data_IF_999046805609
#
_entry.id   IF_999046805609
#
_cell.length_a   1.000
_cell.length_b   1.000
_cell.length_c   1.000
_cell.angle_alpha   90.00
_cell.angle_beta   90.00
_cell.angle_gamma   90.00
#
_symmetry.space_group_name_H-M   'P 1'
#
loop_
_entity.id
_entity.type
_entity.pdbx_description
1 polymer ?
#
# COMPACT_ATOMS: atom_id res chain seq x y z
N UNK A 1 10.13 16.21 -17.75
CA UNK A 1 9.66 15.62 -16.36
C UNK A 1 8.49 16.38 -16.18
N UNK A 2 7.47 15.54 -15.29
CA UNK A 2 6.02 16.13 -15.32
C UNK A 2 5.82 16.72 -13.82
N UNK A 3 5.14 17.94 -13.96
CA UNK A 3 4.97 18.72 -12.70
C UNK A 3 4.95 17.89 -11.35
N UNK A 4 4.26 16.72 -11.33
CA UNK A 4 3.95 15.76 -10.53
C UNK A 4 5.51 15.03 -10.09
N UNK A 5 6.44 14.74 -10.59
CA UNK A 5 7.74 14.35 -10.33
C UNK A 5 8.29 15.34 -9.62
N UNK A 6 8.34 16.55 -10.03
CA UNK A 6 8.85 17.55 -9.62
C UNK A 6 8.45 17.94 -8.41
N UNK A 7 6.98 17.74 -8.07
CA UNK A 7 6.74 18.47 -6.87
C UNK A 7 7.15 17.20 -5.60
N UNK A 8 7.27 15.77 -6.33
CA UNK A 8 7.70 14.58 -5.12
C UNK A 8 9.02 15.19 -4.83
N UNK A 9 9.95 15.47 -6.28
CA UNK A 9 11.03 15.79 -5.44
C UNK A 9 11.29 16.75 -4.47
N UNK A 10 10.64 17.90 -4.44
CA UNK A 10 10.60 19.13 -3.44
C UNK A 10 10.11 18.32 -2.30
N UNK A 11 9.10 17.77 -2.10
CA UNK A 11 8.65 16.80 -0.88
C UNK A 11 9.95 16.55 -0.24
N UNK A 12 10.35 15.85 -1.03
CA UNK A 12 11.59 14.38 -0.54
C UNK A 12 13.07 15.77 0.00
N UNK A 13 12.95 16.48 -0.81
CA UNK A 13 14.13 17.60 -0.94
C UNK A 13 13.95 17.98 0.87
N UNK A 14 12.82 18.90 0.57
CA UNK A 14 12.21 19.24 2.21
C UNK A 14 12.48 18.25 3.39
N UNK A 15 11.90 17.06 2.90
CA UNK A 15 12.17 16.20 4.40
C UNK A 15 13.75 15.92 4.86
N UNK A 16 14.07 15.84 3.73
CA UNK A 16 15.98 15.70 3.79
C UNK A 16 16.28 16.87 4.26
N UNK A 17 15.73 17.84 4.55
CA UNK A 17 16.62 19.29 4.90
C UNK A 17 15.86 19.72 5.97
N UNK A 18 14.12 18.96 6.89
CA UNK A 18 13.68 19.94 7.97
C UNK A 18 13.68 18.45 8.95
N UNK A 19 13.36 17.24 8.63
CA UNK A 19 13.23 16.11 9.62
C UNK A 19 11.80 15.97 9.08
N UNK A 20 11.19 16.58 8.93
CA UNK A 20 9.39 16.82 8.79
C UNK A 20 9.19 15.18 7.98
N UNK A 21 7.83 15.16 8.73
CA UNK A 21 7.21 13.95 7.81
C UNK A 21 6.85 14.26 6.43
N UNK A 22 6.95 13.20 5.33
CA UNK A 22 6.29 13.40 3.92
C UNK A 22 4.54 14.38 3.85
N UNK A 23 3.83 14.06 4.86
CA UNK A 23 2.88 14.20 4.72
C UNK A 23 2.72 16.05 4.96
N UNK A 24 3.58 16.21 6.18
CA UNK A 24 3.93 17.64 6.94
C UNK A 24 4.55 18.21 5.57
N UNK A 25 5.50 18.13 5.07
CA UNK A 25 6.92 18.57 4.19
C UNK A 25 5.78 18.93 2.68
N UNK A 26 4.73 18.11 2.53
CA UNK A 26 3.59 18.16 1.14
C UNK A 26 2.76 19.14 1.71
N UNK A 27 1.82 18.96 2.86
CA UNK A 27 1.05 20.32 3.09
C UNK A 27 1.68 21.48 3.24
N UNK A 28 3.16 21.97 4.00
CA UNK A 28 3.63 22.92 3.84
C UNK A 28 3.71 23.71 2.22
N UNK A 29 4.37 22.45 1.64
CA UNK A 29 4.39 22.79 0.15
C UNK A 29 3.29 23.45 -0.55
N UNK A 30 2.14 22.84 -0.50
CA UNK A 30 0.93 23.12 -1.35
C UNK A 30 0.46 24.63 -0.49
N UNK A 31 0.97 24.70 0.76
CA UNK A 31 0.08 26.07 1.06
C UNK A 31 0.92 27.32 0.47
N UNK A 32 2.57 27.23 0.70
CA UNK A 32 3.19 27.62 0.01
C UNK A 32 3.02 28.08 -1.49
N UNK A 33 2.23 27.27 -2.54
CA UNK A 33 1.71 27.28 -3.46
C UNK A 33 0.94 27.31 -3.92
N UNK A 34 -0.26 28.27 -3.98
CA UNK A 34 -1.97 28.11 -3.89
C UNK A 34 -1.96 28.26 -4.97
N UNK A 35 -1.47 27.82 -6.06
CA UNK A 35 -1.85 27.91 -8.00
C UNK A 35 -3.03 26.57 -8.17
N UNK A 36 -3.09 25.90 -6.92
CA UNK A 36 -3.84 24.24 -7.59
C UNK A 36 -5.16 24.92 -6.19
N UNK A 37 -6.16 25.16 -7.79
CA UNK A 37 -7.32 26.13 -7.31
C UNK A 37 -8.15 24.40 -6.36
N UNK A 38 -8.80 25.42 -5.33
CA UNK A 38 -9.76 24.09 -4.31
C UNK A 38 -10.82 23.80 -4.85
N UNK A 39 -11.23 23.14 -5.14
CA UNK A 39 -12.56 21.51 -5.77
C UNK A 39 -13.57 22.59 -4.85
N UNK A 40 -15.02 22.64 -5.06
CA UNK A 40 -15.66 23.36 -3.94
C UNK A 40 -16.15 22.53 -2.93
N UNK A 41 -15.75 22.61 -1.77
CA UNK A 41 -15.98 21.55 -0.86
C UNK A 41 -17.58 21.19 -1.00
N UNK A 42 -18.46 19.92 -1.16
CA UNK A 42 -19.61 20.03 -0.69
C UNK A 42 -19.47 19.38 0.22
N UNK A 43 -20.23 19.63 1.73
CA UNK A 43 -20.83 18.97 2.94
C UNK A 43 -20.81 17.46 2.89
N UNK A 44 -20.25 16.48 3.29
CA UNK A 44 -20.57 15.59 3.10
C UNK A 44 -21.65 15.04 4.56
N UNK A 45 -22.77 14.94 3.87
CA UNK A 45 -23.89 14.22 4.58
C UNK A 45 -24.19 12.65 4.43
N UNK A 46 -23.76 11.74 5.12
CA UNK A 46 -23.66 10.61 5.30
C UNK A 46 -23.08 9.62 6.75
N UNK A 47 -23.55 8.78 6.82
CA UNK A 47 -23.26 7.86 7.68
C UNK A 47 -21.68 7.48 8.08
N UNK A 48 -20.96 8.51 8.29
CA UNK A 48 -19.47 8.26 8.82
C UNK A 48 -19.17 8.11 10.11
N UNK A 49 -19.96 8.56 10.84
CA UNK A 49 -19.55 9.41 12.70
C UNK A 49 -19.43 8.36 13.16
N UNK A 50 -19.31 6.67 12.69
CA UNK A 50 -18.45 5.68 13.71
C UNK A 50 -16.84 5.54 13.05
N UNK A 51 -16.47 5.98 11.79
CA UNK A 51 -14.82 6.26 11.76
C UNK A 51 -14.13 7.37 12.05
N UNK A 52 -14.07 8.04 12.93
CA UNK A 52 -13.36 8.49 13.85
C UNK A 52 -13.30 7.33 15.00
N UNK A 53 -13.39 6.30 15.58
CA UNK A 53 -13.55 5.57 16.07
C UNK A 53 -12.84 4.38 16.04
N UNK A 54 -12.91 3.88 14.28
CA UNK A 54 -12.30 3.00 13.99
C UNK A 54 -10.37 2.74 14.18
N UNK A 55 -10.14 1.66 13.84
CA UNK A 55 -8.22 1.67 13.76
C UNK A 55 -8.08 1.77 12.32
N UNK A 56 -7.14 3.42 11.84
CA UNK A 56 -7.14 3.29 10.49
C UNK A 56 -5.88 2.80 10.26
N UNK A 57 -5.22 1.79 9.12
CA UNK A 57 -4.54 1.59 8.90
C UNK A 57 -4.09 1.84 7.20
N UNK A 58 -2.68 2.33 7.18
CA UNK A 58 -2.03 2.95 5.98
C UNK A 58 -1.24 2.50 5.33
N UNK A 59 -0.53 2.53 4.25
CA UNK A 59 0.36 1.42 3.66
C UNK A 59 1.59 2.66 4.59
N UNK A 60 1.62 3.79 5.06
CA UNK A 60 2.62 4.91 5.25
C UNK A 60 1.72 5.85 5.56
N UNK A 61 2.60 6.99 5.78
CA UNK A 61 2.34 8.59 6.43
C UNK A 61 2.61 9.21 5.32
N UNK A 62 2.82 8.74 3.70
CA UNK A 62 2.82 9.43 2.55
C UNK A 62 1.49 10.22 2.41
N UNK A 63 0.11 9.31 2.40
CA UNK A 63 -1.30 9.35 2.57
C UNK A 63 -1.56 9.99 3.79
N UNK A 64 -2.39 11.04 3.74
CA UNK A 64 -2.78 12.52 4.91
C UNK A 64 -3.82 11.93 5.48
N UNK A 65 -4.24 10.78 6.00
CA UNK A 65 -5.26 10.29 6.60
C UNK A 65 -5.82 10.88 7.77
N UNK A 66 -5.30 11.42 8.60
CA UNK A 66 -4.91 12.46 9.97
C UNK A 66 -5.75 13.42 9.27
N UNK A 67 -5.75 14.49 8.45
CA UNK A 67 -5.93 15.41 8.09
C UNK A 67 -7.04 15.35 6.96
N UNK A 68 -7.60 14.29 6.94
CA UNK A 68 -9.08 14.46 6.76
C UNK A 68 -10.21 14.47 7.50
N UNK A 69 -9.75 13.99 9.00
CA UNK A 69 -10.79 14.04 10.32
C UNK A 69 -11.41 13.00 10.37
N UNK A 70 -11.39 11.83 9.43
CA UNK A 70 -12.29 10.85 9.50
C UNK A 70 -11.70 10.05 10.69
N UNK A 71 -9.91 10.04 11.01
CA UNK A 71 -9.00 9.11 11.45
C UNK A 71 -8.59 9.59 13.21
N UNK A 72 -9.04 9.42 13.84
CA UNK A 72 -8.07 9.68 15.31
C UNK A 72 -7.12 9.46 15.72
N UNK A 73 -7.18 7.71 15.39
CA UNK A 73 -6.11 6.39 15.44
C UNK A 73 -5.46 5.92 13.98
N UNK A 74 -4.57 6.00 13.20
CA UNK A 74 -3.76 5.82 12.27
C UNK A 74 -2.17 4.66 12.51
N UNK A 75 -2.38 4.00 12.06
CA UNK A 75 -1.48 2.76 12.09
C UNK A 75 -0.55 2.69 10.68
N UNK A 76 0.06 2.59 10.61
CA UNK A 76 1.06 2.60 9.47
C UNK A 76 1.87 1.42 9.35
N UNK A 77 1.20 0.36 8.04
CA UNK A 77 1.70 -1.00 7.89
C UNK A 77 3.13 -0.64 6.87
N UNK A 78 4.25 -0.30 7.29
CA UNK A 78 5.24 -0.34 6.52
C UNK A 78 6.24 -1.34 6.16
N UNK A 79 5.76 -1.96 5.52
CA UNK A 79 6.59 -3.50 5.26
C UNK A 79 6.82 -3.60 3.34
N UNK A 80 8.01 -3.95 3.15
CA UNK A 80 8.32 -4.37 1.54
C UNK A 80 7.76 -5.45 1.66
N UNK A 81 6.68 -6.05 1.66
CA UNK A 81 6.57 -7.76 1.26
C UNK A 81 7.39 -8.57 0.24
N UNK A 82 7.23 -7.50 -0.75
CA UNK A 82 8.05 -8.17 -2.15
C UNK A 82 8.97 -8.40 -2.24
N UNK A 83 9.59 -7.79 -1.49
CA UNK A 83 11.50 -8.23 -1.05
C UNK A 83 11.62 -9.04 0.52
N UNK A 84 12.37 -9.77 0.10
CA UNK A 84 13.58 -10.42 1.07
C UNK A 84 12.22 -11.59 1.96
N UNK A 85 12.39 -12.19 2.32
CA UNK A 85 11.81 -13.47 3.18
C UNK A 85 10.96 -13.07 4.22
N UNK A 86 9.33 -14.05 3.61
CA UNK A 86 8.36 -13.75 4.55
C UNK A 86 7.99 -15.34 4.50
N UNK A 87 8.17 -16.19 5.42
CA UNK A 87 8.06 -17.94 5.71
C UNK A 87 7.27 -17.85 6.47
N UNK A 88 6.40 -18.94 6.52
CA UNK A 88 4.93 -19.28 7.34
C UNK A 88 5.86 -19.70 8.78
N UNK A 89 5.89 -18.80 9.67
CA UNK A 89 6.26 -18.66 10.97
C UNK A 89 5.54 -18.18 11.89
N UNK A 90 5.11 -18.18 13.26
CA UNK A 90 4.81 -17.08 14.34
C UNK A 90 5.27 -15.72 14.00
N UNK A 91 3.77 -15.02 14.41
CA UNK A 91 4.09 -13.63 14.09
C UNK A 91 5.38 -12.90 14.58
N UNK A 92 5.74 -13.35 15.56
CA UNK A 92 6.55 -12.61 16.62
C UNK A 92 7.97 -13.01 16.06
N UNK A 93 7.91 -14.27 15.05
CA UNK A 93 9.54 -14.40 14.69
C UNK A 93 9.56 -13.89 13.13
N UNK A 94 7.92 -13.70 12.45
CA UNK A 94 7.80 -12.79 11.34
C UNK A 94 8.61 -11.31 11.32
N UNK A 95 8.34 -10.67 12.37
CA UNK A 95 8.99 -9.72 12.83
C UNK A 95 10.08 -9.24 12.89
N UNK A 96 11.08 -10.38 13.65
CA UNK A 96 12.09 -10.32 13.70
C UNK A 96 12.89 -10.91 11.97
N UNK A 97 12.24 -11.86 11.68
CA UNK A 97 12.67 -11.90 10.17
C UNK A 97 12.46 -10.50 9.51
N UNK A 98 11.33 -9.93 9.69
CA UNK A 98 11.24 -8.52 8.89
C UNK A 98 12.43 -7.45 9.26
N UNK A 99 12.26 -7.20 10.16
CA UNK A 99 12.95 -6.05 10.41
C UNK A 99 14.61 -6.40 10.08
N UNK A 100 14.62 -7.47 10.54
CA UNK A 100 16.17 -7.83 10.24
C UNK A 100 16.72 -7.69 9.03
N UNK A 101 15.78 -8.17 7.47
CA UNK A 101 15.75 -7.82 6.53
C UNK A 101 15.77 -6.39 5.66
N UNK A 102 14.85 -5.39 6.86
CA UNK A 102 14.61 -4.11 6.43
C UNK A 102 15.81 -3.46 6.97
N UNK A 103 16.46 -3.58 7.89
CA UNK A 103 17.79 -3.33 8.59
C UNK A 103 18.94 -3.24 7.19
N UNK A 104 19.30 -4.58 6.88
CA UNK A 104 20.09 -4.88 6.28
C UNK A 104 20.45 -4.97 4.83
N UNK A 105 19.18 -4.34 4.31
CA UNK A 105 18.63 -4.00 3.09
C UNK A 105 18.69 -2.90 2.94
N UNK A 106 17.67 -1.89 3.45
CA UNK A 106 17.27 -0.59 3.33
C UNK A 106 17.75 0.11 4.54
N UNK A 107 18.77 -0.24 5.07
CA UNK A 107 19.55 0.53 6.20
C UNK A 107 18.44 1.25 7.69
N UNK A 108 17.43 0.66 7.73
CA UNK A 108 16.54 1.55 8.64
C UNK A 108 16.89 0.70 9.73
N UNK A 109 16.41 1.93 10.77
CA UNK A 109 16.89 1.28 12.41
C UNK A 109 16.14 0.00 12.72
N UNK A 110 16.81 -1.11 13.29
CA UNK A 110 16.54 -1.96 13.32
C UNK A 110 14.94 -2.26 14.69
N UNK A 111 15.90 -1.27 15.75
CA UNK A 111 15.22 -1.25 17.07
C UNK A 111 13.90 -0.32 16.61
N UNK A 112 13.86 0.92 15.83
CA UNK A 112 12.83 1.19 15.31
C UNK A 112 12.03 1.05 14.76
N UNK A 113 11.98 -0.30 13.25
CA UNK A 113 11.32 -1.15 13.34
C UNK A 113 10.83 -2.26 13.89
N UNK A 114 11.29 -2.70 14.87
CA UNK A 114 10.92 -3.65 15.80
C UNK A 114 9.68 -3.10 16.80
N UNK A 115 9.90 -2.04 17.36
CA UNK A 115 8.79 -1.42 17.77
C UNK A 115 7.24 -0.49 17.05
N UNK A 116 8.00 -0.33 15.96
CA UNK A 116 6.46 -0.18 15.00
C UNK A 116 6.08 -1.76 14.61
N UNK A 117 6.68 -2.59 14.46
CA UNK A 117 5.96 -3.71 14.34
C UNK A 117 5.37 -4.39 15.31
N UNK A 118 5.66 -4.09 16.65
CA UNK A 118 5.28 -4.32 17.52
C UNK A 118 3.75 -3.70 18.05
N UNK A 119 4.13 -2.39 17.88
CA UNK A 119 2.93 -1.62 18.21
C UNK A 119 1.72 -1.81 17.14
N UNK A 120 2.28 -1.79 16.04
CA UNK A 120 1.08 -1.74 15.40
C UNK A 120 0.25 -3.22 15.34
N UNK A 121 0.68 -4.22 15.98
CA UNK A 121 -0.07 -5.76 16.17
C UNK A 121 -0.84 -5.15 17.31
N UNK A 122 0.44 -5.03 18.74
CA UNK A 122 -0.31 -4.44 19.68
C UNK A 122 -1.71 -3.65 18.93
N UNK A 123 -1.68 -2.45 18.51
CA UNK A 123 -2.83 -1.89 18.05
C UNK A 123 -3.91 -3.03 17.45
N UNK A 124 -3.58 -4.05 17.08
CA UNK A 124 -4.60 -4.55 16.29
C UNK A 124 -5.34 -5.19 17.13
N UNK A 125 -4.51 -5.62 17.94
CA UNK A 125 -5.16 -6.77 19.01
C UNK A 125 -6.17 -6.04 19.84
N UNK A 126 -5.78 -4.81 20.73
CA UNK A 126 -6.32 -3.92 21.47
C UNK A 126 -7.81 -3.58 20.62
N UNK A 127 -8.00 -3.38 19.54
CA UNK A 127 -8.88 -2.84 19.07
C UNK A 127 -9.79 -4.18 18.34
N UNK A 128 -9.38 -5.11 18.98
CA UNK A 128 -10.10 -6.19 17.98
C UNK A 128 -11.94 -6.40 18.40
N UNK A 129 -12.30 -6.05 19.03
CA UNK A 129 -13.96 -5.73 19.39
C UNK A 129 -14.71 -4.56 18.24
N UNK A 130 -13.60 -3.40 17.76
CA UNK A 130 -13.91 -2.06 17.16
C UNK A 130 -14.07 -2.63 15.82
N UNK A 131 -14.35 -1.51 14.65
CA UNK A 131 -13.70 -1.12 13.78
C UNK A 131 -12.85 -0.81 12.60
N UNK A 132 -12.08 -1.62 11.87
CA UNK A 132 -11.15 -0.87 10.85
C UNK A 132 -11.56 -0.77 9.80
N UNK A 133 -10.63 0.80 9.30
CA UNK A 133 -10.50 0.82 7.82
C UNK A 133 -8.98 1.22 7.25
N UNK A 134 -8.90 0.40 6.19
CA UNK A 134 -8.02 0.08 5.50
C UNK A 134 -7.47 1.18 4.05
N UNK A 135 -6.40 1.63 3.93
CA UNK A 135 -5.83 3.03 3.41
C UNK A 135 -4.98 2.39 2.54
N UNK A 136 -5.60 1.71 1.03
CA UNK A 136 -4.28 1.19 0.39
C UNK A 136 -4.44 1.52 -1.23
N UNK A 137 -3.51 1.33 -2.05
CA UNK A 137 -3.62 1.40 -3.29
C UNK A 137 -3.76 0.12 -4.37
N UNK A 138 -3.62 0.32 -5.64
CA UNK A 138 -3.95 -1.23 -6.48
C UNK A 138 -2.62 -2.11 -7.06
N UNK A 139 -1.58 -1.34 -6.40
CA UNK A 139 -0.04 -1.77 -6.75
C UNK A 139 0.53 -2.75 -5.61
N UNK A 140 1.27 -4.03 -6.52
CA UNK A 140 1.72 -5.02 -5.41
C UNK A 140 1.88 -4.88 -3.95
N UNK A 141 3.02 -3.76 -3.62
CA UNK A 141 3.36 -3.56 -2.57
C UNK A 141 1.95 -3.37 -1.72
N UNK A 142 1.01 -2.49 -1.79
CA UNK A 142 0.03 -2.63 -1.32
C UNK A 142 -1.07 -4.07 -0.89
N UNK A 143 -1.31 -4.14 -2.15
CA UNK A 143 -1.81 -5.49 -2.03
C UNK A 143 -1.48 -6.52 -1.34
N UNK A 144 -0.30 -6.78 -1.41
CA UNK A 144 0.36 -7.74 0.05
C UNK A 144 0.34 -7.49 1.05
N UNK A 145 0.28 -6.21 1.37
CA UNK A 145 -0.12 -5.42 2.66
C UNK A 145 -2.09 -6.03 3.10
N UNK A 146 -2.78 -5.75 2.19
CA UNK A 146 -4.01 -5.86 2.40
C UNK A 146 -3.78 -7.67 2.66
N UNK A 147 -3.13 -8.60 2.68
CA UNK A 147 -3.48 -9.94 2.35
C UNK A 147 -2.75 -9.93 4.03
N UNK A 148 -1.68 -9.55 4.45
CA UNK A 148 -1.42 -9.38 5.64
C UNK A 148 -2.29 -8.90 6.73
N UNK A 149 -2.91 -7.83 6.33
CA UNK A 149 -3.63 -7.39 7.40
C UNK A 149 -5.15 -8.25 7.51
N UNK A 150 -5.67 -8.45 6.48
CA UNK A 150 -6.66 -9.26 6.49
C UNK A 150 -6.91 -10.37 6.88
N UNK A 151 -5.85 -11.32 6.99
CA UNK A 151 -5.26 -12.44 7.38
C UNK A 151 -5.01 -12.20 9.06
N UNK A 152 -4.46 -11.15 9.21
CA UNK A 152 -4.07 -11.39 10.87
C UNK A 152 -5.17 -10.49 11.37
N UNK A 153 -6.11 -9.83 11.07
CA UNK A 153 -7.94 -9.50 11.55
C UNK A 153 -8.01 -10.97 12.08
N UNK A 154 -8.47 -11.53 10.86
CA UNK A 154 -9.06 -12.79 10.64
C UNK A 154 -8.75 -14.14 11.75
N UNK A 155 -7.36 -13.77 11.82
CA UNK A 155 -6.92 -15.00 12.54
C UNK A 155 -6.60 -14.31 14.58
N UNK A 156 -7.59 -13.02 14.52
CA UNK A 156 -8.20 -12.22 15.91
C UNK A 156 -9.72 -12.57 15.99
N UNK A 157 -10.27 -12.66 14.99
CA UNK A 157 -11.39 -13.44 15.25
C UNK A 157 -12.44 -11.92 14.82
N UNK A 158 -11.53 -10.82 13.98
CA UNK A 158 -12.37 -10.05 13.75
C UNK A 158 -13.74 -10.46 12.43
N UNK A 159 -15.01 -10.09 12.79
CA UNK A 159 -15.99 -10.62 11.71
C UNK A 159 -15.22 -9.50 10.17
N UNK A 160 -15.44 -10.21 8.80
CA UNK A 160 -15.24 -9.62 7.72
C UNK A 160 -16.12 -7.71 7.68
N UNK A 161 -17.84 -7.96 8.51
CA UNK A 161 -17.84 -6.52 8.47
C UNK A 161 -17.82 -5.49 8.90
N UNK A 162 -16.66 -6.13 9.77
CA UNK A 162 -16.10 -4.91 10.58
C UNK A 162 -14.70 -4.07 9.97
N UNK A 163 -14.49 -4.54 8.98
CA UNK A 163 -13.49 -4.43 7.81
C UNK A 163 -14.22 -3.45 6.66
N UNK A 164 -13.39 -2.21 6.67
CA UNK A 164 -13.78 -1.30 5.76
C UNK A 164 -12.15 -1.25 4.48
N UNK A 165 -12.79 -1.38 3.58
CA UNK A 165 -11.35 -1.02 2.36
C UNK A 165 -11.71 0.08 1.54
N UNK A 166 -10.53 0.86 1.50
CA UNK A 166 -10.30 1.97 0.44
C UNK A 166 -9.08 1.73 0.02
N UNK A 167 -9.97 1.47 -1.32
CA UNK A 167 -8.86 0.77 -2.41
C UNK A 167 -8.81 1.52 -3.54
N UNK A 168 -7.95 2.14 -4.43
CA UNK A 168 -7.82 3.04 -5.36
C UNK A 168 -6.48 2.70 -6.33
N UNK A 169 -6.92 2.98 -7.05
CA UNK A 169 -6.10 2.38 -8.66
C UNK A 169 -5.70 3.59 -9.46
N UNK A 170 -6.60 4.67 -9.72
CA UNK A 170 -6.95 5.66 -10.73
C UNK A 170 -7.76 6.59 -9.42
N UNK A 171 -7.50 8.11 -9.95
CA UNK A 171 -8.02 9.38 -9.61
C UNK A 171 -8.45 10.04 -10.56
N UNK A 172 -9.76 10.59 -11.03
CA UNK A 172 -10.08 11.44 -11.61
C UNK A 172 -9.81 12.83 -11.67
N UNK A 173 -8.93 13.23 -12.65
CA UNK A 173 -8.36 14.14 -12.97
C UNK A 173 -6.92 14.54 -12.80
N UNK A 174 -6.40 12.71 -12.13
CA UNK A 174 -4.84 12.82 -12.38
C UNK A 174 -4.63 12.09 -13.35
N UNK A 175 -4.27 12.13 -14.51
CA UNK A 175 -3.52 11.45 -15.84
C UNK A 175 -2.67 10.40 -15.87
N UNK A 176 -1.78 10.28 -14.13
CA UNK A 176 -1.07 9.32 -14.14
C UNK A 176 -1.20 9.04 -12.30
N UNK A 177 -2.31 8.64 -11.95
CA UNK A 177 -1.95 8.45 -10.43
C UNK A 177 -0.88 7.69 -9.57
N UNK A 178 -0.15 8.08 -8.96
CA UNK A 178 0.80 7.49 -8.40
C UNK A 178 0.87 7.05 -6.91
N UNK A 179 -0.97 7.53 -6.08
CA UNK A 179 -0.92 6.95 -5.10
C UNK A 179 -1.60 7.93 -4.27
N UNK A 180 -2.26 7.30 -3.02
CA UNK A 180 -3.27 7.77 -2.14
C UNK A 180 -2.63 8.87 -1.69
N UNK A 181 -1.05 8.84 -1.56
CA UNK A 181 -0.12 10.51 -1.24
C UNK A 181 -0.09 11.67 -2.01
N UNK A 182 -0.87 11.50 -3.37
CA UNK A 182 -0.84 12.45 -4.33
C UNK A 182 -1.97 13.10 -4.02
N UNK A 183 -3.44 12.73 -3.05
CA UNK A 183 -4.64 13.59 -2.86
C UNK A 183 -4.59 14.01 -2.04
N UNK A 184 -5.04 15.10 -2.04
CA UNK A 184 -5.55 16.61 -0.48
C UNK A 184 -6.19 15.54 0.45
N UNK A 185 -6.65 16.11 1.68
CA UNK A 185 -7.19 16.14 2.71
C UNK A 185 -8.68 16.07 2.04
N UNK A 186 -9.07 16.42 1.53
CA UNK A 186 -10.41 16.72 1.16
C UNK A 186 -10.57 15.57 0.10
N UNK A 187 -9.89 15.49 -0.85
CA UNK A 187 -9.96 14.13 -1.81
C UNK A 187 -9.98 12.67 -0.79
N UNK A 188 -9.41 12.78 -0.27
CA UNK A 188 -9.33 11.52 0.90
C UNK A 188 -10.21 11.28 1.46
N UNK A 189 -11.08 12.28 1.53
CA UNK A 189 -12.25 12.49 2.43
C UNK A 189 -13.48 12.19 1.55
N UNK A 190 -13.28 12.64 0.10
CA UNK A 190 -14.40 11.52 -0.41
C UNK A 190 -14.27 9.96 -0.93
N UNK A 191 -13.47 9.66 -0.45
CA UNK A 191 -13.42 8.05 -0.91
C UNK A 191 -13.95 7.28 -0.38
N UNK A 192 -14.80 7.54 0.95
CA UNK A 192 -15.73 6.46 1.61
C UNK A 192 -17.07 6.74 0.84
N UNK A 193 -17.66 7.64 0.15
CA UNK A 193 -18.12 7.95 -0.77
C UNK A 193 -18.43 7.68 -2.35
N UNK A 194 -17.48 6.72 -2.57
CA UNK A 194 -16.97 6.64 -4.01
C UNK A 194 -17.08 4.72 -4.01
N UNK A 195 -16.72 4.37 -5.16
CA UNK A 195 -16.92 2.89 -5.44
C UNK A 195 -15.31 2.18 -4.78
N UNK A 196 -14.55 3.33 -4.14
CA UNK A 196 -13.02 2.68 -4.14
C UNK A 196 -13.22 2.43 -2.69
N UNK A 197 -14.83 2.74 -2.11
CA UNK A 197 -14.47 1.76 -0.56
C UNK A 197 -15.79 0.82 -0.13
N UNK A 198 -15.09 -0.45 0.06
CA UNK A 198 -16.42 -1.45 0.22
C UNK A 198 -16.14 -1.86 1.66
N UNK A 199 -17.11 -2.56 2.60
CA UNK A 199 -17.39 -3.13 3.74
C UNK A 199 -16.79 -4.84 3.00
N UNK A 200 -16.20 -5.54 3.92
CA UNK A 200 -15.58 -6.80 3.68
C UNK A 200 -16.88 -7.79 3.30
N UNK A 201 -16.85 -8.75 2.87
CA UNK A 201 -17.25 -10.10 2.78
C UNK A 201 -16.99 -11.03 3.58
N UNK A 202 -17.74 -12.05 4.13
CA UNK A 202 -16.64 -13.05 4.45
C UNK A 202 -15.94 -14.38 3.86
N UNK A 203 -16.16 -13.76 1.76
CA UNK A 203 -15.73 -14.68 1.31
C UNK A 203 -14.15 -13.22 0.84
N UNK A 204 -14.48 -12.31 0.88
CA UNK A 204 -13.36 -11.00 0.71
C UNK A 204 -12.11 -11.63 2.01
N UNK A 205 -12.78 -11.86 3.34
CA UNK A 205 -11.79 -12.10 3.78
C UNK A 205 -11.47 -13.88 4.35
N UNK A 206 -11.70 -14.36 3.24
CA UNK A 206 -11.30 -15.96 3.31
C UNK A 206 -10.13 -15.88 1.92
N UNK A 207 -10.45 -15.20 0.92
CA UNK A 207 -9.71 -15.00 -0.37
C UNK A 207 -8.42 -14.17 0.08
N UNK A 208 -8.58 -13.41 1.04
CA UNK A 208 -7.23 -12.39 1.80
C UNK A 208 -6.74 -13.33 2.03
N UNK A 209 -7.22 -14.27 3.22
CA UNK A 209 -6.22 -15.10 3.71
C UNK A 209 -5.67 -16.34 3.21
N UNK A 210 -6.54 -16.74 2.34
CA UNK A 210 -5.70 -18.12 1.66
C UNK A 210 -4.63 -17.27 0.06
N UNK A 211 -4.56 -15.89 -0.11
CA UNK A 211 -3.48 -14.85 -0.73
C UNK A 211 -2.65 -15.00 0.08
N UNK A 212 -2.80 -14.61 1.21
CA UNK A 212 -1.78 -14.52 2.16
C UNK A 212 -0.99 -15.92 2.39
N UNK A 213 -1.73 -16.60 2.51
CA UNK A 213 -1.13 -18.62 2.68
C UNK A 213 -0.32 -18.92 1.34
N UNK A 214 -0.63 -18.24 -0.11
CA UNK A 214 -0.68 -18.60 -0.78
C UNK A 214 0.80 -17.93 -1.34
N UNK A 215 0.93 -16.85 -1.04
CA UNK A 215 2.23 -15.78 -1.09
C UNK A 215 3.40 -16.22 -0.07
N UNK A 216 2.85 -17.12 0.73
CA UNK A 216 4.26 -17.50 1.98
C UNK A 216 4.47 -18.78 1.84
N UNK A 217 3.84 -19.55 0.68
CA UNK A 217 4.45 -21.12 0.13
C UNK A 217 5.41 -21.14 -0.22
N UNK A 218 6.22 -22.50 0.16
CA UNK A 218 7.61 -22.49 -0.40
C UNK A 218 7.51 -22.18 -1.93
N UNK A 219 5.88 -22.74 -2.74
CA UNK A 219 6.18 -23.29 -4.03
C UNK A 219 5.02 -22.12 -4.30
N UNK A 220 5.39 -21.70 -5.21
CA UNK A 220 4.70 -20.34 -6.24
C UNK A 220 3.22 -20.79 -6.98
N UNK A 221 3.04 -22.60 -6.76
CA UNK A 221 1.75 -22.83 -7.37
C UNK A 221 0.60 -22.85 -7.30
N UNK A 222 0.32 -21.53 -6.05
CA UNK A 222 -1.07 -21.20 -5.66
C UNK A 222 -1.31 -20.16 -6.14
N UNK A 223 -0.35 -19.20 -6.82
CA UNK A 223 -0.24 -17.98 -6.78
C UNK A 223 -1.08 -17.72 -8.13
N UNK A 224 -1.10 -18.73 -8.93
CA UNK A 224 -2.37 -18.56 -10.51
C UNK A 224 -3.64 -18.58 -10.22
N UNK A 225 -3.83 -19.45 -9.14
CA UNK A 225 -5.39 -19.64 -8.52
C UNK A 225 -6.01 -18.16 -7.78
N UNK A 226 -5.50 -17.60 -7.25
CA UNK A 226 -5.35 -15.97 -6.61
C UNK A 226 -5.40 -15.08 -7.44
N UNK A 227 -4.36 -15.47 -8.55
CA UNK A 227 -4.69 -14.37 -10.02
C UNK A 227 -6.00 -14.55 -10.69
N UNK A 228 -6.80 -15.68 -10.62
CA UNK A 228 -7.81 -15.38 -11.25
C UNK A 228 -8.92 -15.36 -10.83
N UNK A 229 -8.72 -14.72 -9.51
CA UNK A 229 -10.31 -14.47 -8.73
C UNK A 229 -10.43 -12.77 -9.15
N UNK A 230 -11.55 -12.69 -9.51
CA UNK A 230 -12.22 -11.57 -9.43
C UNK A 230 -13.52 -11.29 -8.15
N UNK A 231 -13.09 -10.63 -7.57
CA UNK A 231 -14.42 -10.16 -6.43
C UNK A 231 -13.88 -8.78 -5.97
N UNK A 232 -15.45 -7.96 -6.23
CA UNK A 232 -15.32 -6.66 -5.94
C UNK A 232 -14.53 -6.29 -4.73
N UNK A 233 -14.68 -6.59 -3.53
CA UNK A 233 -14.21 -5.57 -2.61
C UNK A 233 -12.71 -5.91 -2.89
N UNK A 234 -12.16 -6.74 -3.54
CA UNK A 234 -10.57 -6.81 -3.54
C UNK A 234 -10.22 -6.83 -5.07
N UNK A 235 -11.08 -5.88 -5.89
CA UNK A 235 -10.29 -5.92 -7.25
C UNK A 235 -9.00 -6.17 -7.82
N UNK A 236 -8.18 -5.34 -7.31
CA UNK A 236 -6.89 -5.43 -7.22
C UNK A 236 -6.16 -6.20 -7.39
N UNK A 237 -6.34 -7.30 -6.60
CA UNK A 237 -5.81 -8.56 -5.79
C UNK A 237 -5.16 -9.33 -6.96
N UNK A 238 -6.16 -9.63 -8.70
CA UNK A 238 -6.09 -10.78 -8.68
C UNK A 238 -4.87 -10.37 -9.92
N UNK A 239 -4.80 -8.76 -10.18
CA UNK A 239 -3.92 -8.68 -11.08
C UNK A 239 -2.71 -8.37 -10.50
N UNK A 240 -2.43 -8.13 -9.19
CA UNK A 240 -1.32 -8.11 -8.06
C UNK A 240 -0.61 -9.41 -8.28
N UNK A 241 -1.55 -10.56 -8.18
CA UNK A 241 -0.93 -11.79 -7.63
C UNK A 241 -0.56 -12.29 -9.76
N UNK A 242 -0.71 -12.00 -10.29
CA UNK A 242 -0.50 -12.10 -11.54
C UNK A 242 0.77 -11.32 -12.02
N UNK A 243 0.74 -10.14 -11.36
CA UNK A 243 2.37 -9.83 -11.62
C UNK A 243 3.35 -10.26 -10.52
N UNK A 244 3.17 -10.28 -9.43
CA UNK A 244 3.92 -11.21 -8.54
C UNK A 244 4.32 -12.44 -8.92
N UNK A 245 3.52 -13.48 -9.78
CA UNK A 245 3.37 -14.67 -10.30
C UNK A 245 4.53 -14.56 -11.55
N UNK A 246 4.47 -13.42 -11.94
CA UNK A 246 6.10 -13.34 -13.26
C UNK A 246 7.14 -12.33 -13.04
N UNK A 247 7.23 -11.95 -11.56
CA UNK A 247 8.63 -12.51 -10.66
C UNK A 247 9.48 -13.44 -10.34
N UNK A 248 8.86 -14.39 -10.54
CA UNK A 248 9.56 -15.89 -10.35
C UNK A 248 9.93 -15.86 -11.99
N UNK A 249 11.16 -16.85 -11.85
CA UNK A 249 11.73 -17.25 -13.02
C UNK A 249 11.20 -17.76 -13.76
N UNK A 250 10.60 -16.93 -15.03
CA UNK A 250 10.00 -17.89 -16.23
C UNK A 250 10.67 -19.29 -16.52
N UNK A 251 10.36 -20.30 -17.12
CA UNK A 251 10.88 -21.74 -17.97
C UNK A 251 11.54 -21.38 -18.91
N UNK A 252 11.15 -20.57 -19.98
CA UNK A 252 11.63 -19.99 -20.83
C UNK A 252 12.90 -19.81 -20.86
N UNK A 253 13.46 -19.06 -20.57
CA UNK A 253 15.08 -17.88 -20.27
C UNK A 253 15.32 -17.54 -18.65
N UNK A 254 14.65 -18.19 -17.64
CA UNK A 254 15.37 -17.93 -16.47
C UNK A 254 15.05 -16.70 -15.47
N UNK A 255 14.43 -15.72 -16.71
CA UNK A 255 14.48 -14.34 -15.62
C UNK A 255 13.16 -14.06 -15.56
N UNK A 256 12.55 -13.15 -14.38
CA UNK A 256 11.78 -12.36 -14.01
C UNK A 256 11.16 -11.28 -14.73
N UNK A 257 9.77 -11.01 -14.82
CA UNK A 257 9.32 -10.10 -15.64
C UNK A 257 9.97 -8.46 -15.46
N UNK A 258 10.28 -8.35 -14.38
CA UNK A 258 11.56 -7.40 -14.13
C UNK A 258 12.47 -7.04 -14.89
N UNK A 259 13.62 -7.93 -14.69
CA UNK A 259 14.93 -8.26 -15.21
C UNK A 259 14.17 -8.23 -17.14
N UNK A 260 13.84 -8.63 -17.40
CA UNK A 260 13.79 -8.60 -18.92
C UNK A 260 12.86 -7.03 -19.27
N UNK A 261 11.84 -6.62 -18.65
CA UNK A 261 12.39 -4.85 -18.67
C UNK A 261 12.97 -4.20 -18.62
N UNK A 262 14.05 -4.25 -17.65
CA UNK A 262 15.59 -3.99 -17.53
C UNK A 262 16.06 -4.23 -18.69
N UNK A 263 16.54 -5.40 -18.78
CA UNK A 263 17.26 -5.90 -20.04
C UNK A 263 16.39 -5.64 -21.74
N UNK A 264 15.68 -5.23 -21.76
CA UNK A 264 15.07 -4.34 -22.70
C UNK A 264 15.30 -2.80 -22.68
N UNK A 265 15.30 -2.51 -22.03
CA UNK A 265 15.71 -1.02 -21.67
C UNK A 265 16.98 -0.61 -22.42
N UNK A 266 17.89 -1.54 -21.65
CA UNK A 266 19.25 -1.40 -21.67
C UNK A 266 19.78 -2.04 -23.47
N UNK A 267 19.07 -2.66 -24.19
CA UNK A 267 19.09 -2.89 -25.40
C UNK A 267 18.26 -1.85 -26.23
N UNK A 268 17.44 -1.05 -25.97
CA UNK A 268 16.95 0.48 -26.22
C UNK A 268 17.55 1.29 -26.00
N UNK A 269 19.28 1.28 -25.51
CA UNK A 269 19.91 2.57 -25.53
C UNK A 269 19.07 3.49 -24.55
N UNK A 270 19.23 2.81 -23.18
CA UNK A 270 19.31 3.36 -22.48
C UNK A 270 20.77 3.36 -21.71
N UNK A 271 21.47 4.91 -21.33
CA UNK A 271 22.30 5.14 -21.30
C UNK A 271 23.28 5.27 -19.92
N UNK A 272 22.63 4.79 -18.61
CA UNK A 272 22.34 4.15 -17.68
C UNK A 272 21.83 2.58 -16.97
N UNK A 273 21.89 2.40 -16.08
CA UNK A 273 21.43 1.75 -14.69
C UNK A 273 19.62 2.03 -14.24
N UNK A 274 20.27 3.16 -14.06
CA UNK A 274 19.37 4.11 -13.23
C UNK A 274 18.17 4.20 -14.62
N UNK A 275 18.76 4.93 -16.00
CA UNK A 275 17.84 5.13 -16.88
C UNK A 275 16.94 3.71 -17.42
N UNK A 276 17.90 2.46 -17.12
CA UNK A 276 16.75 1.60 -17.35
C UNK A 276 16.06 1.02 -16.68
N UNK A 277 15.98 1.28 -15.38
CA UNK A 277 15.15 0.99 -14.31
C UNK A 277 13.94 1.81 -14.29
N UNK A 278 14.36 2.75 -14.70
CA UNK A 278 12.93 4.35 -14.87
C UNK A 278 12.36 3.51 -15.52
N UNK A 279 12.65 3.45 -17.23
CA UNK A 279 12.19 2.96 -17.93
C UNK A 279 11.32 1.51 -18.37
N UNK A 280 11.75 0.64 -17.56
CA UNK A 280 11.06 -0.33 -17.11
C UNK A 280 9.93 -0.50 -15.93
N UNK A 281 10.33 0.87 -15.56
CA UNK A 281 9.27 1.21 -13.97
C UNK A 281 8.12 1.84 -15.28
N UNK A 282 8.52 2.50 -16.11
CA UNK A 282 7.28 3.23 -16.86
C UNK A 282 6.46 2.48 -17.55
N UNK A 283 6.93 1.27 -17.89
CA UNK A 283 6.08 0.02 -18.63
C UNK A 283 5.21 -0.32 -17.26
N UNK A 284 5.74 -0.47 -16.25
CA UNK A 284 4.40 -0.88 -15.22
C UNK A 284 3.06 -0.65 -15.81
N UNK A 285 2.15 -1.56 -16.40
CA UNK A 285 0.87 -1.37 -16.09
C UNK A 285 0.42 -1.49 -14.51
N UNK A 286 -0.69 -1.30 -14.20
CA UNK A 286 -0.65 -1.68 -12.97
C UNK A 286 -0.92 -2.85 -12.37
#
# INVERSE_FOLDING_TARGET
MTRQADFKRRVRARMAKTGESYATARSRLLTEHPDVAPGTVHPTTGPLDWMPEALHISNGDATDVPGTGLARRVVYWRDVLHEGPVPVVAPAELRRIRASFLTSYHGVDRAGTMRQFTERDQALEANRDGEYVLWFEADLYDQLQITEVVARLAGLGVPAGRITLICIGEHAGIARFGGLGELTAEQLRELPHTNACARLTPAALELATRAWAAFRAPEPGGLGAIAAVRLGELRFLGEAFDRLSREYPATRDGLSLTERRVLAAVADGAPTAVAAVVRAMRRETR
#
